data_IF_766640011929
#
_entry.id   IF_766640011929
#
_cell.length_a   1.000
_cell.length_b   1.000
_cell.length_c   1.000
_cell.angle_alpha   90.00
_cell.angle_beta   90.00
_cell.angle_gamma   90.00
#
_symmetry.space_group_name_H-M   'P 1'
#
loop_
_entity.id
_entity.type
_entity.pdbx_description
1 polymer ?
#
# COMPACT_ATOMS: atom_id res chain seq x y z
N UNK A 1 4.78 -5.33 12.57
CA UNK A 1 4.53 -3.93 11.91
C UNK A 1 5.57 -3.39 10.93
N UNK A 2 4.56 -3.52 9.58
CA UNK A 2 5.77 -2.85 8.99
C UNK A 2 5.97 -1.22 8.43
N UNK A 3 4.64 -0.81 8.90
CA UNK A 3 5.22 0.74 8.86
C UNK A 3 3.85 1.45 9.56
N UNK A 4 4.34 2.06 10.22
CA UNK A 4 3.58 3.19 10.96
C UNK A 4 3.86 5.10 11.29
N UNK A 5 2.91 5.55 10.64
CA UNK A 5 2.76 6.94 11.36
C UNK A 5 1.25 7.75 11.64
N UNK A 6 1.34 8.76 12.35
CA UNK A 6 -0.19 9.02 12.27
C UNK A 6 -1.52 8.71 10.88
N UNK A 7 -1.23 8.81 9.56
CA UNK A 7 -1.50 8.88 8.60
C UNK A 7 -2.31 7.47 8.68
N UNK A 8 -1.35 6.68 8.52
CA UNK A 8 -1.39 5.20 7.96
C UNK A 8 -0.57 3.97 8.98
N UNK A 9 -0.87 2.90 8.65
CA UNK A 9 -0.44 2.18 9.69
C UNK A 9 -0.31 1.02 8.20
N UNK A 10 0.74 -0.28 8.25
CA UNK A 10 1.06 -1.40 7.62
C UNK A 10 1.17 -3.08 8.22
N UNK A 11 0.55 -3.54 8.86
CA UNK A 11 0.45 -4.66 9.24
C UNK A 11 0.72 -6.13 8.63
N UNK A 12 0.85 -7.29 8.73
CA UNK A 12 0.59 -8.30 8.18
C UNK A 12 -0.67 -8.60 7.34
N UNK A 13 -1.17 -7.89 8.19
CA UNK A 13 -3.19 -8.43 7.89
C UNK A 13 -3.89 -7.22 7.07
N UNK A 14 -3.10 -5.91 7.56
CA UNK A 14 -3.99 -5.02 6.98
C UNK A 14 -3.27 -3.61 6.85
N UNK A 15 -3.61 -3.13 5.53
CA UNK A 15 -3.56 -1.35 5.19
C UNK A 15 -4.48 -0.76 5.38
N UNK A 16 -4.08 0.45 6.03
CA UNK A 16 -4.65 0.74 7.27
C UNK A 16 -4.67 2.14 7.03
N UNK A 17 -5.89 3.32 6.28
CA UNK A 17 -5.67 4.61 6.29
C UNK A 17 -6.50 5.25 7.72
N UNK A 18 -5.18 5.96 7.84
CA UNK A 18 -6.54 6.81 9.16
C UNK A 18 -6.33 8.04 9.34
N UNK A 19 -5.98 8.66 8.22
CA UNK A 19 -6.70 10.43 7.80
C UNK A 19 -6.98 10.21 6.34
N UNK A 20 -7.59 11.32 6.37
CA UNK A 20 -8.67 11.86 6.68
C UNK A 20 -9.57 11.25 7.33
N UNK A 21 -10.13 9.91 6.74
CA UNK A 21 -11.42 8.92 7.45
C UNK A 21 -10.51 7.79 7.56
N UNK A 22 -10.81 6.93 8.48
CA UNK A 22 -10.24 5.67 8.17
C UNK A 22 -10.64 4.48 7.81
N UNK A 23 -10.32 3.94 6.83
CA UNK A 23 -10.17 2.84 5.83
C UNK A 23 -9.27 1.66 6.08
N UNK A 24 -9.77 0.71 6.27
CA UNK A 24 -9.16 -0.75 5.97
C UNK A 24 -9.41 -1.42 4.75
N UNK A 25 -8.27 -1.88 4.60
CA UNK A 25 -7.89 -2.84 3.31
C UNK A 25 -7.52 -4.36 4.00
N UNK A 26 -7.87 -5.11 3.93
CA UNK A 26 -7.17 -6.75 4.23
C UNK A 26 -6.43 -7.11 2.87
N UNK A 27 -4.80 -7.08 3.33
CA UNK A 27 -3.45 -7.75 2.65
C UNK A 27 -4.09 -8.97 1.47
N UNK A 28 -4.89 -9.88 2.46
CA UNK A 28 -5.23 -11.17 1.39
C UNK A 28 -5.93 -9.96 0.14
N UNK A 29 -7.01 -9.80 0.69
CA UNK A 29 -7.59 -8.91 -0.75
C UNK A 29 -6.88 -7.91 -1.70
N UNK A 30 -5.80 -7.88 -1.80
CA UNK A 30 -5.11 -6.65 -2.26
C UNK A 30 -4.61 -7.13 -3.60
N UNK A 31 -4.50 -7.08 -4.95
CA UNK A 31 -4.47 -7.61 -6.16
C UNK A 31 -3.81 -6.16 -6.77
N UNK A 32 -2.72 -6.77 -7.95
CA UNK A 32 -2.21 -6.00 -9.09
C UNK A 32 -2.16 -4.46 -8.28
N UNK A 33 -1.21 -4.39 -7.09
CA UNK A 33 -0.95 -3.61 -7.06
C UNK A 33 0.07 -2.73 -7.96
N UNK A 34 -0.14 -1.27 -8.07
CA UNK A 34 0.65 -1.03 -8.86
C UNK A 34 0.86 0.80 -9.23
N UNK A 35 2.03 1.61 -9.65
CA UNK A 35 2.20 2.80 -9.32
C UNK A 35 2.06 4.34 -10.20
N UNK A 36 1.38 4.24 -10.11
CA UNK A 36 0.82 5.32 -11.02
C UNK A 36 1.74 6.91 -10.90
N UNK A 37 2.44 7.56 -11.30
CA UNK A 37 2.58 8.96 -11.61
C UNK A 37 2.17 9.68 -12.00
N UNK A 38 2.13 11.00 -11.77
CA UNK A 38 1.64 11.89 -12.08
C UNK A 38 2.89 13.07 -12.68
N UNK A 39 2.53 13.53 -14.08
CA UNK A 39 3.18 15.05 -14.05
C UNK A 39 4.05 15.84 -13.63
N UNK A 40 5.06 16.24 -13.65
CA UNK A 40 5.38 17.50 -12.85
C UNK A 40 4.70 18.70 -13.30
N UNK A 41 4.32 19.59 -12.61
CA UNK A 41 3.31 20.73 -13.08
C UNK A 41 4.29 22.12 -12.73
N UNK A 42 5.35 23.11 -13.32
CA UNK A 42 5.84 23.49 -12.82
C UNK A 42 7.14 23.11 -12.18
N UNK A 43 7.24 23.84 -11.20
CA UNK A 43 7.90 23.53 -9.70
C UNK A 43 8.11 22.32 -8.66
N UNK A 44 6.53 21.79 -8.75
CA UNK A 44 6.36 21.18 -7.87
C UNK A 44 6.66 19.40 -8.41
N UNK A 45 7.02 18.64 -6.90
CA UNK A 45 7.81 17.70 -7.07
C UNK A 45 6.61 16.73 -7.90
N UNK A 46 6.93 15.38 -8.78
CA UNK A 46 6.02 14.43 -9.04
C UNK A 46 5.54 14.00 -8.28
N UNK A 47 4.07 13.70 -8.43
CA UNK A 47 3.43 12.82 -6.84
C UNK A 47 2.86 11.82 -7.60
N UNK A 48 2.61 10.68 -6.46
CA UNK A 48 2.79 9.09 -7.17
C UNK A 48 1.81 8.85 -6.11
N UNK A 49 1.16 7.75 -6.69
CA UNK A 49 0.41 7.18 -6.03
C UNK A 49 0.24 5.84 -5.93
N UNK A 50 0.23 4.76 -4.78
CA UNK A 50 0.18 3.81 -4.50
C UNK A 50 -1.32 3.07 -4.92
N UNK A 51 -1.89 2.32 -6.13
CA UNK A 51 -3.24 1.66 -6.36
C UNK A 51 -3.08 0.01 -6.24
N UNK A 52 -4.14 -0.48 -6.10
CA UNK A 52 -4.28 -1.69 -6.04
C UNK A 52 -6.11 -1.99 -6.48
N UNK A 53 -6.06 -3.46 -6.92
CA UNK A 53 -7.47 -3.99 -7.03
C UNK A 53 -7.74 -4.49 -5.66
N UNK A 54 -9.47 -3.95 -5.29
CA UNK A 54 -9.28 -4.25 -4.08
C UNK A 54 -10.96 -4.94 -4.24
N UNK A 55 -11.46 -6.84 -4.95
CA UNK A 55 -12.33 -7.17 -4.76
C UNK A 55 -12.71 -6.07 -6.37
N UNK A 56 -13.65 -5.79 -6.70
CA UNK A 56 -14.18 -5.38 -8.00
C UNK A 56 -13.89 -3.57 -7.67
N UNK A 57 -12.93 -3.36 -7.19
CA UNK A 57 -12.88 -1.67 -7.15
C UNK A 57 -11.34 -1.78 -7.27
N UNK A 58 -10.58 -0.87 -8.29
CA UNK A 58 -9.19 0.02 -8.30
C UNK A 58 -9.78 1.25 -7.43
N UNK A 59 -8.17 1.08 -6.12
CA UNK A 59 -8.64 2.38 -4.65
C UNK A 59 -6.89 2.61 -4.85
N UNK A 60 -7.19 3.63 -4.22
CA UNK A 60 -5.67 4.45 -4.13
C UNK A 60 -5.09 4.13 -2.37
N UNK A 61 -4.41 3.15 -2.35
CA UNK A 61 -4.07 3.31 -1.17
C UNK A 61 -2.82 4.10 -0.42
N UNK A 62 -2.37 4.87 -1.38
CA UNK A 62 -1.32 5.83 -0.67
C UNK A 62 -1.09 6.77 -1.96
N UNK A 63 -0.80 7.94 -1.57
CA UNK A 63 -0.15 9.11 -2.52
C UNK A 63 0.60 10.36 -1.53
N UNK A 64 1.47 10.58 -2.69
CA UNK A 64 2.29 11.65 -2.19
C UNK A 64 3.29 12.19 -3.31
N UNK A 65 4.18 12.96 -2.73
CA UNK A 65 4.65 13.84 -3.59
C UNK A 65 7.05 13.29 -2.85
N UNK A 66 6.91 13.06 -1.53
CA UNK A 66 7.50 12.97 -0.55
C UNK A 66 8.91 11.62 -1.23
N UNK A 67 9.72 11.43 -1.75
CA UNK A 67 9.95 10.11 -2.10
C UNK A 67 10.49 9.69 -1.38
N UNK A 68 10.95 9.68 -0.17
CA UNK A 68 11.21 8.83 0.98
C UNK A 68 10.09 8.33 1.31
N UNK A 69 9.11 9.32 1.86
CA UNK A 69 8.00 8.54 2.80
C UNK A 69 7.21 7.55 1.30
N UNK A 70 6.90 7.77 0.31
CA UNK A 70 6.46 7.14 -0.84
C UNK A 70 7.37 5.50 -0.69
N UNK A 71 8.50 5.63 -0.71
CA UNK A 71 9.21 4.58 -0.78
C UNK A 71 8.87 3.63 0.19
N UNK A 72 9.28 4.38 1.57
CA UNK A 72 8.80 3.63 2.94
C UNK A 72 7.76 2.78 3.14
N UNK A 73 6.28 3.67 2.45
CA UNK A 73 4.85 2.69 2.24
C UNK A 73 5.05 1.75 1.25
N UNK A 74 5.78 2.02 0.09
CA UNK A 74 5.50 1.11 -0.81
C UNK A 74 6.12 -0.39 0.09
N UNK A 75 7.11 -0.18 0.28
CA UNK A 75 8.29 -1.34 0.96
C UNK A 75 7.85 -1.64 2.01
N UNK A 76 6.84 -1.09 3.28
CA UNK A 76 6.22 -1.77 3.55
C UNK A 76 4.71 -2.58 3.17
N UNK A 77 4.13 -2.24 2.20
CA UNK A 77 3.42 -2.64 1.30
C UNK A 77 3.54 -3.97 0.82
N UNK A 78 4.86 -3.95 0.29
CA UNK A 78 5.75 -5.23 -0.57
C UNK A 78 5.89 -6.28 0.29
N UNK A 79 6.43 -5.96 1.55
CA UNK A 79 6.46 -7.15 2.62
C UNK A 79 5.54 -7.37 3.27
N UNK A 80 4.36 -7.03 3.56
CA UNK A 80 2.97 -7.49 4.00
C UNK A 80 2.69 -8.42 2.89
N UNK A 81 2.21 -8.25 1.55
CA UNK A 81 2.34 -8.79 0.40
C UNK A 81 2.79 -10.16 0.34
N UNK A 82 4.11 -9.96 0.57
CA UNK A 82 5.62 -11.34 0.91
C UNK A 82 5.20 -12.27 1.73
N UNK A 83 4.55 -11.53 2.62
CA UNK A 83 4.39 -12.67 4.43
C UNK A 83 3.58 -13.68 4.18
N UNK A 84 2.31 -12.72 3.36
CA UNK A 84 0.70 -13.31 3.59
C UNK A 84 1.10 -14.35 2.07
N UNK A 85 1.96 -14.39 1.17
CA UNK A 85 1.87 -14.99 0.14
C UNK A 85 2.68 -16.15 0.66
N UNK A 86 3.87 -16.32 1.55
CA UNK A 86 4.29 -17.51 2.44
C UNK A 86 3.28 -17.89 3.34
N UNK A 87 2.74 -17.32 3.37
CA UNK A 87 1.59 -18.52 4.85
C UNK A 87 0.83 -18.74 4.08
N UNK A 88 0.56 -18.13 2.53
CA UNK A 88 -0.75 -19.35 2.17
C UNK A 88 0.10 -20.29 1.40
N UNK A 89 1.32 -20.25 1.13
CA UNK A 89 2.27 -21.48 0.49
C UNK A 89 2.24 -22.74 2.17
N UNK A 90 2.53 -21.82 2.94
CA UNK A 90 3.12 -23.35 4.23
C UNK A 90 1.12 -23.80 4.45
N UNK A 91 0.75 -23.19 4.13
CA UNK A 91 -0.96 -24.08 4.16
C UNK A 91 -1.04 -24.93 3.22
N UNK A 92 -0.76 -24.40 2.14
CA UNK A 92 -0.76 -25.31 0.85
C UNK A 92 0.19 -26.73 1.12
N UNK A 93 1.17 -26.40 1.50
CA UNK A 93 1.88 -27.31 1.91
C UNK A 93 1.72 -28.47 2.79
N UNK A 94 0.63 -28.03 3.71
CA UNK A 94 0.13 -29.04 4.33
C UNK A 94 -0.90 -30.07 4.20
#
# INVERSE_FOLDING_TARGET
MFYRSPDLVVTADYFVILRPARVEYRIDFLERVYILEHPRAGRTRAAQEIRARYGVHDVRLFHGSDPRTFGQVRRALIRALEWRERERQRYAAL
#
